data_IF_483298440696
#
_entry.id   IF_483298440696
#
_cell.length_a   1.000
_cell.length_b   1.000
_cell.length_c   1.000
_cell.angle_alpha   90.00
_cell.angle_beta   90.00
_cell.angle_gamma   90.00
#
_symmetry.space_group_name_H-M   'P 1'
#
loop_
_entity.id
_entity.type
_entity.pdbx_description
1 polymer ?
#
# COMPACT_ATOMS: atom_id res chain seq x y z
N UNK A 1 13.96 -24.17 -38.06
CA UNK A 1 13.29 -23.32 -36.58
C UNK A 1 11.89 -23.83 -36.98
N UNK A 2 11.05 -24.57 -36.35
CA UNK A 2 9.48 -24.74 -36.42
C UNK A 2 9.22 -24.39 -35.58
N UNK A 3 8.94 -22.74 -35.96
CA UNK A 3 7.57 -21.90 -35.24
C UNK A 3 6.94 -21.40 -36.94
N UNK A 4 5.52 -21.25 -36.05
CA UNK A 4 4.52 -21.03 -37.41
C UNK A 4 4.98 -19.42 -37.65
N UNK A 5 4.41 -19.60 -39.22
CA UNK A 5 4.61 -18.04 -39.96
C UNK A 5 4.02 -17.00 -39.73
N UNK A 6 2.67 -17.08 -38.78
CA UNK A 6 2.06 -16.19 -38.09
C UNK A 6 2.65 -15.35 -36.97
N UNK A 7 3.32 -16.42 -36.30
CA UNK A 7 4.53 -16.11 -35.34
C UNK A 7 5.45 -15.18 -35.63
N UNK A 8 6.22 -15.26 -36.31
CA UNK A 8 7.24 -14.48 -37.14
C UNK A 8 6.35 -13.05 -37.63
N UNK A 9 5.63 -12.95 -38.86
CA UNK A 9 4.66 -11.85 -39.47
C UNK A 9 4.43 -11.32 -37.89
N UNK A 10 3.80 -11.54 -36.74
CA UNK A 10 3.25 -10.71 -35.98
C UNK A 10 4.54 -9.85 -34.96
N UNK A 11 5.51 -10.85 -35.15
CA UNK A 11 7.07 -10.20 -34.15
C UNK A 11 7.79 -9.32 -34.91
N UNK A 12 7.25 -8.99 -36.58
CA UNK A 12 8.02 -8.18 -37.50
C UNK A 12 7.33 -6.89 -37.50
N UNK A 13 5.89 -7.44 -37.29
CA UNK A 13 5.19 -6.22 -37.26
C UNK A 13 4.68 -5.70 -35.70
N UNK A 14 5.15 -6.49 -35.15
CA UNK A 14 5.66 -5.08 -33.48
C UNK A 14 6.65 -4.55 -33.49
N UNK A 15 7.93 -5.65 -34.08
CA UNK A 15 9.18 -4.80 -33.97
C UNK A 15 8.98 -3.09 -35.03
N UNK A 16 8.38 -3.05 -36.03
CA UNK A 16 8.25 -2.03 -36.92
C UNK A 16 6.97 -1.19 -35.96
N UNK A 17 5.72 -1.51 -35.32
CA UNK A 17 5.42 -0.32 -34.52
C UNK A 17 5.88 0.01 -33.61
N UNK A 18 6.72 -0.79 -32.86
CA UNK A 18 6.94 -0.30 -31.10
C UNK A 18 8.73 -0.51 -31.32
N UNK A 19 9.40 -0.87 -32.09
CA UNK A 19 10.99 -0.75 -32.23
C UNK A 19 11.43 -1.80 -31.08
N UNK A 20 10.48 -2.89 -31.03
CA UNK A 20 11.07 -3.99 -29.97
C UNK A 20 10.51 -5.13 -29.70
N UNK A 21 10.71 -6.11 -29.37
CA UNK A 21 10.51 -7.70 -29.86
C UNK A 21 9.45 -7.99 -28.45
N UNK A 22 9.92 -7.22 -27.64
CA UNK A 22 9.34 -7.34 -26.34
C UNK A 22 8.02 -7.83 -26.28
N UNK A 23 7.33 -8.39 -25.21
CA UNK A 23 5.95 -8.70 -24.98
C UNK A 23 5.53 -7.45 -24.31
N UNK A 24 4.10 -7.13 -24.74
CA UNK A 24 3.21 -6.26 -24.40
C UNK A 24 3.03 -5.98 -23.11
N UNK A 25 2.40 -5.66 -22.08
CA UNK A 25 1.91 -5.06 -21.00
C UNK A 25 0.53 -5.69 -20.87
N UNK A 26 0.32 -6.90 -20.22
CA UNK A 26 -1.43 -7.64 -20.33
C UNK A 26 -1.42 -7.03 -19.63
N UNK A 27 -2.75 -6.78 -19.39
CA UNK A 27 -3.69 -6.10 -19.09
C UNK A 27 -4.62 -6.46 -17.26
N UNK A 28 -3.98 -8.07 -17.26
CA UNK A 28 -4.50 -8.42 -16.02
C UNK A 28 -5.60 -8.22 -15.35
N UNK A 29 -5.76 -8.65 -13.82
CA UNK A 29 -7.51 -8.90 -13.38
C UNK A 29 -7.51 -7.82 -12.97
N UNK A 30 -8.86 -6.93 -13.12
CA UNK A 30 -9.01 -5.39 -12.29
C UNK A 30 -9.31 -5.60 -10.87
N UNK A 31 -8.88 -4.42 -10.16
CA UNK A 31 -8.72 -4.52 -8.92
C UNK A 31 -10.00 -4.64 -7.79
N UNK A 32 -10.16 -5.01 -7.19
CA UNK A 32 -11.38 -5.41 -6.23
C UNK A 32 -12.03 -4.18 -5.44
N UNK A 33 -10.49 -3.45 -4.92
CA UNK A 33 -10.95 -2.11 -4.29
C UNK A 33 -10.76 -0.68 -5.37
N UNK A 34 -11.61 0.41 -5.21
CA UNK A 34 -11.55 1.46 -6.15
C UNK A 34 -10.88 2.26 -5.49
N UNK A 35 -10.07 3.30 -6.15
CA UNK A 35 -8.93 4.40 -5.32
C UNK A 35 -9.58 5.16 -4.42
N UNK A 36 -11.09 5.46 -4.66
CA UNK A 36 -11.61 6.23 -3.28
C UNK A 36 -11.43 5.37 -2.07
N UNK A 37 -11.57 3.90 -2.24
CA UNK A 37 -11.48 3.18 -0.89
C UNK A 37 -10.58 3.26 -0.88
N UNK A 38 -9.00 3.01 -1.46
CA UNK A 38 -7.70 2.88 -0.93
C UNK A 38 -7.39 3.88 -0.26
N UNK A 39 -7.82 5.15 -0.98
CA UNK A 39 -7.16 6.51 -0.01
C UNK A 39 -8.07 6.41 1.49
N UNK A 40 -9.37 6.17 1.10
CA UNK A 40 -10.03 6.06 2.75
C UNK A 40 -9.45 5.33 3.99
N UNK A 41 -8.93 3.73 3.03
CA UNK A 41 -8.35 2.97 3.90
C UNK A 41 -7.02 3.88 4.25
N UNK A 42 -6.18 4.23 3.92
CA UNK A 42 -5.18 5.36 4.44
C UNK A 42 -5.24 6.18 5.26
N UNK A 43 -6.14 7.16 4.89
CA UNK A 43 -6.66 8.23 6.16
C UNK A 43 -6.94 7.77 7.12
N UNK A 44 -7.92 6.27 7.56
CA UNK A 44 -8.49 5.79 8.58
C UNK A 44 -7.74 5.20 9.53
N UNK A 45 -6.03 4.34 8.76
CA UNK A 45 -5.09 3.86 9.27
C UNK A 45 -3.66 5.26 9.43
N UNK A 46 -3.68 6.37 8.88
CA UNK A 46 -3.08 7.63 9.51
C UNK A 46 -3.75 7.89 10.69
N UNK A 47 -5.10 8.20 10.63
CA UNK A 47 -5.35 8.97 11.84
C UNK A 47 -5.32 7.72 13.17
N UNK A 48 -5.91 6.63 12.84
CA UNK A 48 -5.96 4.99 13.49
C UNK A 48 -5.13 4.76 13.51
N UNK A 49 -3.72 4.53 14.20
CA UNK A 49 -2.58 3.49 14.02
C UNK A 49 -2.64 2.21 14.61
N UNK A 50 -3.92 2.13 15.68
CA UNK A 50 -3.82 0.50 16.08
C UNK A 50 -5.16 0.23 15.20
N UNK A 51 -6.00 0.31 14.30
CA UNK A 51 -7.15 0.43 13.40
C UNK A 51 -6.19 -1.02 12.81
N UNK A 52 -7.11 -2.47 13.28
CA UNK A 52 -6.78 -3.98 12.39
C UNK A 52 -7.01 -3.74 11.19
N UNK A 53 -6.79 -4.88 10.12
CA UNK A 53 -6.85 -4.46 8.86
C UNK A 53 -8.16 -5.75 9.33
N UNK A 54 -8.32 -6.32 9.30
CA UNK A 54 -9.64 -6.71 9.83
C UNK A 54 -10.74 -6.29 10.27
N UNK A 55 -10.57 -5.14 11.30
CA UNK A 55 -11.75 -4.04 11.15
C UNK A 55 -12.19 -3.44 9.92
N UNK A 56 -10.70 -2.66 9.32
CA UNK A 56 -11.31 -2.31 8.39
C UNK A 56 -12.05 -2.82 7.19
N UNK A 57 -11.54 -4.09 7.19
CA UNK A 57 -12.15 -5.12 5.71
C UNK A 57 -13.81 -5.42 6.11
N UNK A 58 -13.87 -5.25 7.63
CA UNK A 58 -15.36 -5.38 7.82
C UNK A 58 -16.45 -3.85 7.69
N UNK A 59 -15.49 -2.91 7.83
CA UNK A 59 -16.10 -1.40 7.52
C UNK A 59 -15.94 -1.29 6.10
N UNK A 60 -15.12 -1.95 5.22
CA UNK A 60 -15.82 -1.22 3.59
C UNK A 60 -16.75 -1.91 3.20
N UNK A 61 -18.11 -1.45 3.33
CA UNK A 61 -19.09 -2.41 2.90
C UNK A 61 -19.81 -0.94 2.03
N UNK A 62 -19.78 -1.25 1.07
CA UNK A 62 -20.55 -0.24 -0.33
C UNK A 62 -21.25 -1.47 -0.74
N UNK A 63 -22.23 -1.05 -1.53
CA UNK A 63 -23.67 -1.70 -1.82
C UNK A 63 -23.60 -2.90 -2.93
N UNK A 64 -22.40 -2.55 -3.68
CA UNK A 64 -21.94 -3.98 -4.69
C UNK A 64 -20.95 -4.71 -4.10
N UNK A 65 -20.14 -4.85 -3.88
CA UNK A 65 -18.43 -5.11 -3.53
C UNK A 65 -18.53 -6.24 -1.95
N UNK A 66 -18.22 -7.42 -2.50
CA UNK A 66 -18.11 -8.67 -1.72
C UNK A 66 -17.01 -8.22 -0.59
N UNK A 67 -16.89 -8.46 0.66
CA UNK A 67 -16.44 -8.41 1.83
C UNK A 67 -14.72 -7.94 1.69
N UNK A 68 -13.89 -7.51 1.56
CA UNK A 68 -12.67 -7.75 0.91
C UNK A 68 -11.83 -8.40 1.98
N UNK A 69 -11.00 -9.24 1.24
CA UNK A 69 -9.71 -9.85 3.23
C UNK A 69 -9.30 -9.09 3.38
N UNK A 70 -9.14 -9.04 4.69
CA UNK A 70 -7.62 -8.66 5.36
C UNK A 70 -6.59 -8.33 4.72
N UNK A 71 -6.05 -9.17 4.05
CA UNK A 71 -5.22 -9.23 2.91
C UNK A 71 -4.90 -8.61 1.93
N UNK A 72 -6.02 -8.10 1.64
CA UNK A 72 -6.49 -7.29 0.50
C UNK A 72 -5.84 -5.94 1.04
N UNK A 73 -6.74 -5.53 2.50
CA UNK A 73 -6.03 -4.50 2.99
C UNK A 73 -4.97 -3.70 2.95
N UNK A 74 -3.96 -5.30 3.87
CA UNK A 74 -2.74 -5.34 4.20
C UNK A 74 -2.09 -4.91 3.14
N UNK A 75 -2.26 -5.73 1.49
CA UNK A 75 -2.06 -5.13 0.68
C UNK A 75 -1.99 -3.67 -0.28
N UNK A 76 -2.89 -2.96 0.17
CA UNK A 76 -3.22 -1.69 -0.24
C UNK A 76 -2.23 -0.50 0.67
N UNK A 77 -2.40 -0.99 2.26
CA UNK A 77 -1.33 -0.58 2.75
C UNK A 77 -0.03 -0.18 3.09
N UNK A 78 0.24 -1.43 2.80
CA UNK A 78 1.65 -1.64 1.98
C UNK A 78 2.04 -1.26 0.20
N UNK A 79 1.49 -1.08 -0.24
CA UNK A 79 1.73 -0.38 -1.36
C UNK A 79 1.76 1.65 -1.19
N UNK A 80 0.79 1.62 0.00
CA UNK A 80 0.85 3.24 0.24
C UNK A 80 1.65 3.91 1.46
N UNK A 81 3.25 2.50 1.26
CA UNK A 81 4.08 2.51 2.24
C UNK A 81 3.81 2.62 3.94
N UNK A 82 2.33 2.68 4.30
CA UNK A 82 1.61 1.77 5.28
C UNK A 82 2.29 0.44 5.77
N UNK A 83 3.15 0.17 7.35
CA UNK A 83 3.43 -1.14 7.78
C UNK A 83 3.02 -0.95 8.87
N UNK A 84 2.63 -1.84 9.74
CA UNK A 84 2.12 -2.20 11.00
C UNK A 84 3.61 -2.42 11.66
N UNK A 85 4.15 -1.75 12.83
CA UNK A 85 5.06 -1.45 13.88
C UNK A 85 5.03 -2.17 15.29
N UNK A 86 5.65 -2.61 15.79
CA UNK A 86 5.70 -2.63 17.09
C UNK A 86 5.74 -1.01 17.92
N UNK A 87 4.08 -0.95 18.43
CA UNK A 87 4.97 0.66 19.80
C UNK A 87 5.85 0.70 20.54
N UNK A 88 6.43 1.58 20.77
CA UNK A 88 6.91 1.26 21.74
C UNK A 88 6.51 1.12 23.11
N UNK A 89 7.38 0.51 23.84
CA UNK A 89 6.91 0.23 25.39
C UNK A 89 7.85 0.42 26.45
N UNK A 90 7.51 1.40 27.14
CA UNK A 90 8.15 2.07 28.00
C UNK A 90 7.77 3.23 28.94
N UNK A 91 8.25 3.98 29.79
CA UNK A 91 7.44 4.61 31.38
C UNK A 91 6.82 5.94 30.97
N UNK A 92 5.38 5.73 31.04
CA UNK A 92 4.97 7.36 31.10
C UNK A 92 5.55 8.19 31.72
N UNK A 93 5.88 9.16 30.84
CA UNK A 93 6.61 10.48 31.39
C UNK A 93 5.43 11.20 32.15
N UNK A 94 5.25 11.68 33.42
CA UNK A 94 4.37 12.66 33.87
C UNK A 94 4.73 13.95 33.06
N UNK A 95 3.82 14.67 32.47
CA UNK A 95 4.05 16.16 31.92
C UNK A 95 5.53 16.93 32.84
N UNK A 96 5.10 17.13 33.90
CA UNK A 96 7.03 17.51 34.77
C UNK A 96 7.93 16.81 34.33
N UNK A 97 8.41 15.73 34.27
CA UNK A 97 9.23 14.90 34.09
C UNK A 97 9.85 15.26 32.41
N UNK A 98 8.43 15.28 31.30
CA UNK A 98 8.63 15.51 30.03
C UNK A 98 9.71 16.85 30.10
N UNK A 99 8.89 18.16 30.79
CA UNK A 99 9.32 19.59 30.18
C UNK A 99 11.32 19.63 31.41
N UNK A 100 11.19 18.79 32.31
CA UNK A 100 12.73 18.90 33.11
C UNK A 100 13.37 18.11 32.02
N UNK A 101 13.46 17.56 31.48
CA UNK A 101 14.61 16.58 30.69
C UNK A 101 14.29 17.59 29.48
N UNK A 102 13.64 17.81 28.99
CA UNK A 102 13.97 19.03 27.28
C UNK A 102 14.48 20.28 27.94
N UNK A 103 14.33 20.83 29.09
CA UNK A 103 15.60 21.76 29.52
C UNK A 103 16.55 21.51 29.77
N UNK A 104 16.80 20.36 30.53
CA UNK A 104 18.44 19.60 31.08
C UNK A 104 19.07 19.43 29.08
N UNK A 105 18.15 18.92 28.45
CA UNK A 105 18.95 18.15 27.05
C UNK A 105 19.35 19.60 26.54
N UNK A 106 18.77 20.65 26.47
CA UNK A 106 18.70 21.95 25.82
C UNK A 106 19.75 22.90 26.80
N UNK A 107 19.65 22.57 27.62
CA UNK A 107 21.18 23.46 28.47
C UNK A 107 22.63 22.53 28.32
N UNK A 108 22.43 21.41 28.25
CA UNK A 108 23.39 20.32 27.76
C UNK A 108 24.16 20.34 26.23
N UNK A 109 23.23 21.11 25.40
CA UNK A 109 23.33 21.19 24.17
C UNK A 109 24.35 22.69 23.79
N UNK A 110 24.05 23.77 24.50
CA UNK A 110 24.26 25.26 23.98
C UNK A 110 25.85 24.78 25.01
#
# INVERSE_FOLDING_TARGET
>A
MNVNRTTIFRLRQRLHETNTVRDRPRSGRPRCTTQRQDRNLVRNHMNNRFLSASASSRHIRERNIQRISANTVRRRLSCSVIRARRPYIGSILAQRHRHQRTLWAQEQVA
#
